data_IF_220408128352
#
_entry.id   IF_220408128352
#
_cell.length_a   1.000
_cell.length_b   1.000
_cell.length_c   1.000
_cell.angle_alpha   90.00
_cell.angle_beta   90.00
_cell.angle_gamma   90.00
#
_symmetry.space_group_name_H-M   'P 1'
#
loop_
_entity.id
_entity.type
_entity.pdbx_description
1 polymer ?
#
# COMPACT_ATOMS: atom_id res chain seq x y z
N UNK A 1 -36.35 -74.70 64.65
CA UNK A 1 -35.35 -74.98 63.62
C UNK A 1 -35.63 -74.76 62.41
N UNK A 2 -34.50 -73.66 62.21
CA UNK A 2 -34.12 -73.28 61.05
C UNK A 2 -33.96 -71.50 60.81
N UNK A 3 -32.68 -71.32 61.45
CA UNK A 3 -32.23 -69.55 60.94
C UNK A 3 -32.37 -69.47 59.31
N UNK A 4 -32.81 -68.50 58.88
CA UNK A 4 -32.72 -67.82 57.96
C UNK A 4 -31.65 -66.33 57.88
N UNK A 5 -30.38 -66.37 57.36
CA UNK A 5 -29.42 -65.29 56.95
C UNK A 5 -29.99 -64.91 55.80
N UNK A 6 -30.19 -63.60 55.89
CA UNK A 6 -30.40 -62.69 54.93
C UNK A 6 -29.19 -61.51 54.56
N UNK A 7 -28.26 -62.06 53.65
CA UNK A 7 -26.85 -61.17 53.45
C UNK A 7 -27.87 -60.03 52.27
N UNK A 8 -27.26 -58.62 52.96
CA UNK A 8 -27.49 -57.69 52.18
C UNK A 8 -25.95 -56.98 50.84
N UNK A 9 -26.73 -57.20 49.96
CA UNK A 9 -25.77 -56.71 48.66
C UNK A 9 -25.56 -55.11 48.57
N UNK A 10 -24.44 -54.50 49.19
CA UNK A 10 -23.83 -53.22 49.16
C UNK A 10 -23.91 -52.68 47.90
N UNK A 11 -24.34 -52.38 46.83
CA UNK A 11 -24.03 -51.71 45.58
C UNK A 11 -23.37 -50.03 45.68
N UNK A 12 -21.83 -50.35 45.66
CA UNK A 12 -20.97 -49.08 45.05
C UNK A 12 -20.86 -48.43 43.65
N UNK A 13 -21.74 -47.21 44.02
CA UNK A 13 -21.74 -46.91 42.53
C UNK A 13 -20.29 -46.15 42.51
N UNK A 14 -18.95 -46.32 41.66
CA UNK A 14 -18.16 -45.08 41.22
C UNK A 14 -18.61 -44.43 40.49
N UNK A 15 -18.94 -43.34 40.04
CA UNK A 15 -19.15 -42.29 39.77
C UNK A 15 -17.74 -41.82 38.83
N UNK A 16 -17.62 -42.21 37.63
CA UNK A 16 -16.75 -41.48 36.98
C UNK A 16 -16.73 -40.19 36.25
N UNK A 17 -16.36 -38.75 37.03
CA UNK A 17 -16.37 -37.89 37.07
C UNK A 17 -15.32 -37.92 35.39
N UNK A 18 -15.83 -38.20 34.33
CA UNK A 18 -15.13 -37.30 33.35
C UNK A 18 -14.93 -35.76 32.88
N UNK A 19 -13.38 -35.17 33.94
CA UNK A 19 -13.39 -34.45 33.71
C UNK A 19 -12.83 -33.78 32.19
N UNK A 20 -13.75 -33.05 31.35
CA UNK A 20 -13.24 -32.42 30.07
C UNK A 20 -12.10 -31.49 30.49
N UNK A 21 -10.59 -32.14 30.14
CA UNK A 21 -9.86 -31.36 29.74
C UNK A 21 -9.93 -30.47 29.00
N UNK A 22 -10.68 -29.52 28.68
CA UNK A 22 -10.40 -28.45 27.44
C UNK A 22 -9.17 -28.30 26.58
N UNK A 23 -8.61 -28.82 25.64
CA UNK A 23 -7.37 -28.56 25.43
C UNK A 23 -7.51 -27.21 24.53
N UNK A 24 -6.68 -26.85 25.62
CA UNK A 24 -6.83 -24.62 25.35
C UNK A 24 -5.77 -24.59 24.10
N UNK A 25 -6.05 -24.61 22.80
CA UNK A 25 -5.26 -24.96 21.81
C UNK A 25 -4.31 -23.60 22.13
N UNK A 26 -3.26 -23.74 22.00
CA UNK A 26 -1.84 -23.78 22.23
C UNK A 26 -1.24 -22.16 21.05
N UNK A 27 -1.53 -21.14 21.53
CA UNK A 27 -1.30 -20.23 21.36
C UNK A 27 -0.15 -19.82 20.07
N UNK A 28 -0.18 -19.81 18.74
CA UNK A 28 1.15 -19.92 18.23
C UNK A 28 2.46 -19.04 18.56
N UNK A 29 3.16 -19.39 18.79
CA UNK A 29 4.31 -18.92 19.40
C UNK A 29 5.13 -17.77 17.78
N UNK A 30 4.85 -17.97 16.63
CA UNK A 30 4.97 -17.01 15.72
C UNK A 30 3.75 -16.89 14.76
N UNK A 31 4.08 -16.35 14.35
CA UNK A 31 2.62 -15.57 12.80
C UNK A 31 3.80 -15.36 11.55
N UNK A 32 2.99 -16.33 10.61
CA UNK A 32 3.78 -16.10 9.30
C UNK A 32 3.16 -15.16 8.43
N UNK A 33 4.13 -14.12 7.99
CA UNK A 33 3.75 -13.09 6.76
C UNK A 33 4.19 -14.01 5.55
N UNK A 34 3.51 -13.14 4.47
CA UNK A 34 3.93 -13.43 2.98
C UNK A 34 4.12 -11.75 2.54
N UNK A 35 5.34 -11.89 1.75
CA UNK A 35 5.83 -10.54 1.70
C UNK A 35 5.54 -10.60 0.27
N UNK A 36 4.78 -10.12 -0.56
CA UNK A 36 4.66 -10.16 -2.10
C UNK A 36 5.00 -8.90 -3.34
N UNK A 37 5.71 -8.58 -3.46
CA UNK A 37 6.38 -7.29 -4.25
C UNK A 37 7.68 -7.15 -5.42
N UNK A 38 7.49 -6.49 -6.05
CA UNK A 38 8.11 -6.45 -7.17
C UNK A 38 9.62 -6.27 -6.90
N UNK A 39 10.65 -7.13 -7.32
CA UNK A 39 12.29 -6.83 -6.67
C UNK A 39 12.83 -7.06 -7.76
N UNK A 40 12.60 -7.18 -8.91
CA UNK A 40 13.28 -7.23 -10.09
C UNK A 40 13.08 -6.69 -11.18
N UNK A 41 13.95 -5.86 -11.92
CA UNK A 41 14.01 -5.01 -13.11
C UNK A 41 13.86 -3.38 -13.16
N UNK A 42 13.04 -2.48 -14.06
CA UNK A 42 13.56 -1.39 -13.74
C UNK A 42 12.49 -0.68 -12.33
N UNK A 43 11.16 -1.56 -11.95
CA UNK A 43 10.39 -0.90 -10.98
C UNK A 43 10.57 -1.52 -9.13
N UNK A 44 11.93 -2.50 -9.44
CA UNK A 44 12.49 -3.14 -8.48
C UNK A 44 12.40 -2.40 -7.07
N UNK A 45 12.89 -0.92 -7.25
CA UNK A 45 12.95 0.37 -6.28
C UNK A 45 12.06 0.17 -5.38
N UNK A 46 10.71 0.44 -5.93
CA UNK A 46 9.52 0.52 -5.28
C UNK A 46 9.48 -0.73 -4.39
N UNK A 47 9.60 -2.02 -4.53
CA UNK A 47 9.16 -3.17 -4.13
C UNK A 47 10.62 -3.33 -2.72
N UNK A 48 11.60 -2.61 -2.80
CA UNK A 48 12.45 -2.46 -2.12
C UNK A 48 12.08 -1.27 -0.56
N UNK A 49 11.40 -0.50 -1.19
CA UNK A 49 10.94 0.65 0.04
C UNK A 49 9.88 0.00 0.30
N UNK A 50 9.05 -0.87 0.21
CA UNK A 50 7.85 -1.47 0.88
C UNK A 50 8.61 -2.46 1.47
N UNK A 51 9.88 -3.21 1.18
CA UNK A 51 10.31 -4.35 1.49
C UNK A 51 10.74 -4.29 3.29
N UNK A 52 11.70 -2.70 2.73
CA UNK A 52 12.35 -2.29 3.60
C UNK A 52 11.48 -1.45 4.68
N UNK A 53 10.65 -0.83 4.39
CA UNK A 53 9.58 0.11 5.26
C UNK A 53 8.77 -1.21 6.49
N UNK A 54 8.72 -2.50 5.73
CA UNK A 54 7.83 -3.41 6.44
C UNK A 54 8.81 -4.73 7.67
N UNK A 55 9.77 -4.33 7.21
CA UNK A 55 11.05 -4.81 7.59
C UNK A 55 11.61 -3.92 8.82
N UNK A 56 11.50 -2.62 8.99
CA UNK A 56 11.95 -1.48 9.81
C UNK A 56 10.71 -1.68 10.71
N UNK A 57 9.22 -2.01 10.95
CA UNK A 57 8.16 -1.82 11.24
C UNK A 57 8.65 -3.15 12.59
N UNK A 58 8.45 -4.47 11.49
CA UNK A 58 9.08 -5.45 12.30
C UNK A 58 10.15 -5.64 13.38
N UNK A 59 11.21 -4.92 12.77
CA UNK A 59 12.31 -4.51 13.74
C UNK A 59 12.18 -3.62 14.76
N UNK A 60 11.69 -2.73 14.68
CA UNK A 60 11.42 -1.65 15.53
C UNK A 60 9.99 -2.51 16.95
N UNK A 61 9.60 -3.11 16.32
CA UNK A 61 8.49 -4.30 17.62
C UNK A 61 9.44 -5.05 17.99
N UNK A 62 10.57 -5.13 17.74
CA UNK A 62 11.15 -6.32 18.35
C UNK A 62 11.57 -7.82 18.06
N UNK A 63 11.14 -8.04 16.28
CA UNK A 63 10.96 -9.28 15.82
C UNK A 63 9.48 -9.68 15.87
N UNK A 64 8.72 -9.04 16.28
CA UNK A 64 7.52 -9.81 16.84
C UNK A 64 6.28 -8.62 16.09
N UNK A 65 5.41 -9.42 15.68
CA UNK A 65 3.69 -8.55 15.74
C UNK A 65 3.02 -9.77 17.04
N UNK A 66 2.42 -8.42 17.88
CA UNK A 66 1.60 -8.67 18.44
C UNK A 66 1.51 -9.60 19.50
N UNK A 67 3.34 -9.43 19.47
CA UNK A 67 3.79 -10.47 20.73
C UNK A 67 4.12 -11.55 20.60
N UNK A 68 4.03 -12.44 19.10
CA UNK A 68 4.35 -13.60 18.34
C UNK A 68 5.83 -13.02 17.37
N UNK A 69 6.58 -14.03 17.41
CA UNK A 69 7.63 -13.78 16.54
C UNK A 69 7.44 -13.63 14.93
N UNK A 70 8.08 -12.92 14.25
CA UNK A 70 7.10 -12.79 12.59
C UNK A 70 8.09 -13.35 12.06
N UNK A 71 7.50 -14.45 11.48
CA UNK A 71 8.33 -15.13 10.26
C UNK A 71 7.71 -14.40 8.85
N UNK A 72 8.69 -13.77 8.66
CA UNK A 72 8.42 -12.79 7.32
C UNK A 72 9.29 -13.50 5.60
N UNK A 73 7.86 -14.19 5.19
CA UNK A 73 8.59 -14.98 3.83
C UNK A 73 8.46 -13.61 2.67
N UNK A 74 9.13 -13.26 1.86
CA UNK A 74 9.47 -12.30 1.41
C UNK A 74 9.75 -13.17 -0.23
N UNK A 75 8.79 -12.87 -1.06
CA UNK A 75 8.58 -13.41 -3.02
C UNK A 75 8.90 -12.04 -3.77
N UNK A 76 9.31 -12.25 -4.37
CA UNK A 76 9.53 -11.40 -5.92
C UNK A 76 8.55 -11.25 -6.73
N UNK A 77 7.73 -10.85 -7.28
CA UNK A 77 6.75 -11.08 -8.15
C UNK A 77 6.86 -10.75 -9.69
N UNK A 78 8.28 -10.50 -10.16
CA UNK A 78 8.64 -10.12 -11.42
C UNK A 78 7.89 -9.28 -12.00
N UNK A 79 6.83 -8.49 -11.43
CA UNK A 79 6.01 -7.85 -12.48
C UNK A 79 5.26 -9.22 -13.00
N UNK A 80 4.81 -10.16 -12.67
CA UNK A 80 3.84 -11.00 -13.45
C UNK A 80 3.20 -11.62 -13.27
N UNK A 81 1.72 -11.59 -13.29
CA UNK A 81 0.80 -12.04 -12.57
C UNK A 81 0.70 -13.31 -12.90
N UNK A 82 1.05 -14.36 -13.75
CA UNK A 82 1.66 -15.61 -13.22
C UNK A 82 2.26 -16.25 -11.93
N UNK A 83 3.38 -15.31 -12.36
CA UNK A 83 4.51 -15.45 -11.16
C UNK A 83 3.73 -15.27 -9.56
N UNK A 84 2.94 -14.31 -9.23
CA UNK A 84 2.64 -13.91 -8.69
C UNK A 84 1.23 -14.31 -7.64
N UNK A 85 0.28 -15.08 -8.50
CA UNK A 85 -0.11 -15.84 -8.68
C UNK A 85 0.23 -17.31 -8.07
N UNK A 86 1.16 -18.23 -8.66
CA UNK A 86 1.97 -19.29 -7.70
C UNK A 86 3.04 -19.36 -6.80
N UNK A 87 3.48 -17.74 -6.21
CA UNK A 87 3.48 -17.36 -5.14
C UNK A 87 2.96 -17.26 -3.96
N UNK A 88 2.02 -16.73 -4.12
CA UNK A 88 0.49 -16.61 -3.38
C UNK A 88 -0.08 -18.01 -2.74
N UNK A 89 -0.32 -18.82 -4.06
CA UNK A 89 -1.00 -20.25 -3.97
C UNK A 89 -0.01 -20.36 -2.67
N UNK A 90 1.73 -20.55 -3.23
CA UNK A 90 2.44 -20.91 -2.08
C UNK A 90 2.23 -20.71 -0.84
N UNK A 91 1.94 -19.31 -0.53
CA UNK A 91 2.34 -18.84 0.55
C UNK A 91 0.75 -19.49 1.84
N UNK A 92 -0.49 -19.60 0.81
CA UNK A 92 -1.66 -20.01 1.23
C UNK A 92 -1.81 -21.25 1.76
N UNK A 93 -1.25 -22.12 0.94
CA UNK A 93 -1.61 -23.91 0.93
C UNK A 93 -0.12 -24.42 1.57
N UNK A 94 1.09 -23.98 1.03
CA UNK A 94 1.87 -24.61 1.60
C UNK A 94 2.26 -24.11 3.00
N UNK A 95 2.71 -23.10 2.94
CA UNK A 95 3.50 -21.85 3.86
C UNK A 95 2.38 -21.67 5.06
N UNK A 96 1.05 -21.48 4.74
CA UNK A 96 -0.15 -21.55 5.81
C UNK A 96 0.01 -19.76 6.28
N UNK A 97 0.18 -18.57 5.65
CA UNK A 97 0.62 -17.75 6.33
C UNK A 97 -0.93 -17.17 6.53
N UNK A 98 -0.72 -16.00 7.80
CA UNK A 98 -1.98 -15.76 8.02
C UNK A 98 -2.04 -14.51 7.42
N UNK A 99 -1.23 -13.58 7.05
CA UNK A 99 -1.32 -12.66 6.50
C UNK A 99 -0.82 -12.48 5.01
N UNK A 100 -0.83 -11.96 3.74
CA UNK A 100 -0.12 -11.33 2.70
C UNK A 100 -0.35 -9.93 2.77
N UNK A 101 0.92 -9.17 2.46
CA UNK A 101 1.52 -7.96 2.35
C UNK A 101 1.86 -7.57 0.94
N UNK A 102 1.20 -6.61 0.37
CA UNK A 102 1.98 -6.37 -0.77
C UNK A 102 0.58 -6.11 -1.96
N UNK A 103 0.41 -6.34 -3.09
CA UNK A 103 1.36 -6.09 -3.97
C UNK A 103 2.05 -4.41 -4.36
N UNK A 104 2.91 -4.08 -5.18
CA UNK A 104 3.01 -3.46 -5.66
C UNK A 104 2.26 -2.26 -6.90
N UNK A 105 1.74 -3.15 -7.56
CA UNK A 105 0.99 -3.16 -8.97
C UNK A 105 0.08 -3.43 -9.19
N UNK A 106 -1.08 -2.76 -9.70
CA UNK A 106 -2.58 -2.93 -9.87
C UNK A 106 -2.96 -4.48 -10.51
N UNK A 107 -2.42 -4.80 -11.55
CA UNK A 107 -2.90 -6.05 -12.36
C UNK A 107 -2.19 -7.43 -12.00
N UNK A 108 -0.98 -6.70 -10.62
CA UNK A 108 -0.80 -8.29 -9.63
C UNK A 108 -1.79 -8.53 -8.82
N UNK A 109 -2.10 -7.45 -8.41
CA UNK A 109 -3.59 -7.26 -6.80
C UNK A 109 -4.67 -7.76 -7.96
N UNK A 110 -4.82 -7.52 -8.86
CA UNK A 110 -5.87 -8.10 -9.71
C UNK A 110 -6.13 -9.39 -9.66
N UNK A 111 -5.15 -10.30 -10.26
CA UNK A 111 -4.60 -11.41 -10.45
C UNK A 111 -4.62 -12.51 -8.98
N UNK A 112 -4.06 -11.69 -7.79
CA UNK A 112 -3.74 -12.20 -6.60
C UNK A 112 -5.05 -12.25 -5.95
N UNK A 113 -5.66 -11.16 -5.72
CA UNK A 113 -6.45 -11.30 -5.32
C UNK A 113 -7.88 -12.73 -4.18
N UNK A 114 -8.24 -13.20 -5.38
CA UNK A 114 -9.00 -14.51 -5.37
C UNK A 114 -8.49 -15.08 -4.42
N UNK A 115 -6.80 -15.99 -4.81
CA UNK A 115 -5.91 -16.73 -4.22
C UNK A 115 -5.57 -16.15 -3.11
N UNK A 116 -5.57 -15.15 -2.75
CA UNK A 116 -5.03 -14.37 -1.29
C UNK A 116 -5.64 -14.26 -0.21
N UNK A 117 -7.13 -14.35 -0.74
CA UNK A 117 -8.04 -13.89 0.67
C UNK A 117 -9.12 -15.47 0.42
N UNK A 118 -9.87 -16.40 -0.69
CA UNK A 118 -10.57 -17.04 -0.49
C UNK A 118 -10.43 -18.29 0.92
N UNK A 119 -9.54 -18.20 1.13
CA UNK A 119 -8.92 -19.03 2.28
C UNK A 119 -9.05 -18.47 3.42
N UNK A 120 -9.73 -17.25 3.48
CA UNK A 120 -9.48 -16.41 4.89
C UNK A 120 -8.56 -16.12 5.35
N UNK A 121 -7.22 -16.06 4.59
CA UNK A 121 -6.24 -15.09 4.81
C UNK A 121 -6.35 -13.79 4.42
N UNK A 122 -5.95 -12.51 5.21
CA UNK A 122 -5.79 -11.31 4.98
C UNK A 122 -4.48 -10.88 4.31
N UNK A 123 -5.05 -9.81 3.48
CA UNK A 123 -4.37 -9.41 1.83
C UNK A 123 -4.36 -8.00 2.69
N UNK A 124 -3.02 -7.67 2.89
CA UNK A 124 -2.62 -6.49 2.93
C UNK A 124 -2.24 -5.48 2.05
N UNK A 125 -2.32 -4.12 1.59
CA UNK A 125 -2.19 -3.57 0.60
C UNK A 125 -1.62 -2.24 1.13
N UNK A 126 -0.12 -2.38 1.10
CA UNK A 126 0.67 -1.22 0.80
C UNK A 126 0.84 -0.24 -0.04
N UNK A 127 0.04 -0.50 -1.32
CA UNK A 127 0.12 0.23 -2.21
C UNK A 127 -1.18 0.25 -3.30
N UNK A 128 -1.41 -1.26 -4.09
CA UNK A 128 -2.15 -1.03 -5.16
C UNK A 128 -3.31 -1.00 -4.75
N UNK A 129 -4.35 0.33 -5.01
CA UNK A 129 -5.42 0.53 -4.42
C UNK A 129 -6.62 0.89 -5.35
N UNK A 130 -6.96 -0.26 -6.51
CA UNK A 130 -7.90 -0.34 -7.69
C UNK A 130 -9.26 -0.01 -7.54
N UNK A 131 -9.93 0.90 -8.19
CA UNK A 131 -10.76 1.35 -8.24
C UNK A 131 -12.04 0.53 -7.94
N UNK A 132 -12.05 -0.33 -8.50
CA UNK A 132 -12.86 -2.14 -8.69
C UNK A 132 -13.25 -2.80 -7.26
N UNK A 133 -11.84 -3.12 -6.14
CA UNK A 133 -11.73 -3.63 -5.07
C UNK A 133 -12.02 -2.23 -4.14
N UNK A 134 -11.90 -0.95 -4.66
CA UNK A 134 -12.80 0.16 -3.38
C UNK A 134 -14.09 -0.06 -3.87
N UNK A 135 -14.55 -0.22 -5.02
CA UNK A 135 -16.50 -0.05 -4.85
C UNK A 135 -16.90 -1.92 -5.35
N UNK A 136 -17.28 -1.97 -6.01
CA UNK A 136 -18.21 -3.60 -6.29
C UNK A 136 -17.75 -4.56 -6.20
N UNK A 137 -16.67 -4.72 -6.38
CA UNK A 137 -15.57 -6.09 -6.09
C UNK A 137 -14.65 -6.32 -4.98
N UNK A 138 -15.01 -4.98 -3.73
CA UNK A 138 -15.20 -4.95 -2.61
C UNK A 138 -14.74 -6.67 -1.62
N UNK A 139 -13.81 -6.92 -0.92
CA UNK A 139 -13.41 -7.90 -0.31
C UNK A 139 -13.43 -8.07 1.42
N UNK A 140 -13.82 -8.67 1.81
CA UNK A 140 -13.92 -8.66 3.72
C UNK A 140 -12.72 -8.62 4.17
N UNK A 141 -12.02 -9.58 3.55
CA UNK A 141 -10.13 -10.20 4.02
C UNK A 141 -9.22 -9.23 3.23
N UNK A 142 -9.85 -8.04 2.90
CA UNK A 142 -8.48 -7.12 1.99
C UNK A 142 -8.74 -5.32 2.46
N UNK A 143 -7.71 -5.17 3.01
CA UNK A 143 -7.46 -3.89 3.62
C UNK A 143 -6.34 -3.36 2.82
N UNK A 144 -6.28 -1.92 2.67
CA UNK A 144 -5.32 -0.67 2.25
C UNK A 144 -5.03 0.49 3.04
N UNK A 145 -3.36 -0.21 3.13
CA UNK A 145 -2.83 0.72 3.92
C UNK A 145 -2.21 2.08 3.24
N UNK A 146 -2.14 2.43 2.02
CA UNK A 146 -2.00 3.00 1.34
C UNK A 146 -3.43 4.11 1.11
N UNK A 147 -3.73 3.89 -0.51
CA UNK A 147 -4.59 4.82 -0.90
C UNK A 147 -5.75 4.55 -1.64
N UNK A 148 -6.86 5.06 -2.39
CA UNK A 148 -7.85 4.80 -3.37
C UNK A 148 -6.95 4.98 -4.92
N UNK A 149 -6.71 4.53 -5.66
CA UNK A 149 -5.63 5.07 -7.03
C UNK A 149 -5.92 6.65 -7.48
N UNK A 150 -7.44 6.56 -7.72
CA UNK A 150 -7.22 8.22 -8.24
C UNK A 150 -6.98 9.54 -7.50
N UNK A 151 -6.85 8.88 -5.93
CA UNK A 151 -6.73 10.28 -4.70
C UNK A 151 -5.74 11.06 -4.98
N UNK A 152 -4.28 10.56 -5.20
CA UNK A 152 -2.97 11.32 -4.98
C UNK A 152 -3.05 12.33 -6.77
N UNK A 153 -3.64 11.38 -7.67
CA UNK A 153 -4.06 12.10 -8.91
C UNK A 153 -5.15 13.50 -8.76
N UNK A 154 -6.29 12.88 -8.05
CA UNK A 154 -7.01 14.02 -7.98
C UNK A 154 -6.70 15.03 -7.33
N UNK A 155 -5.50 15.09 -6.49
CA UNK A 155 -4.67 16.30 -5.78
C UNK A 155 -4.02 17.13 -7.56
N UNK A 156 -3.47 16.63 -7.82
CA UNK A 156 -3.14 17.26 -9.31
C UNK A 156 -4.07 17.90 -10.00
N UNK A 157 -5.01 17.09 -10.39
CA UNK A 157 -6.46 17.67 -11.21
C UNK A 157 -7.23 18.55 -10.37
N UNK A 158 -7.01 19.36 -9.13
CA UNK A 158 -7.51 20.09 -8.74
C UNK A 158 -6.77 21.33 -8.73
N UNK A 159 -5.29 21.37 -8.48
CA UNK A 159 -3.91 21.92 -8.54
C UNK A 159 -3.99 22.94 -9.84
N UNK A 160 -3.78 22.04 -10.82
CA UNK A 160 -3.82 22.39 -11.97
C UNK A 160 -5.27 23.00 -12.39
N UNK A 161 -6.18 22.96 -11.87
CA UNK A 161 -7.78 22.92 -12.00
C UNK A 161 -7.85 24.95 -11.32
N UNK A 162 -7.50 25.12 -9.61
CA UNK A 162 -7.59 26.17 -8.92
C UNK A 162 -5.61 26.87 -9.74
N UNK A 163 -5.15 26.38 -10.40
CA UNK A 163 -4.14 27.14 -10.90
C UNK A 163 -3.98 27.89 -12.02
N UNK A 164 -5.48 27.79 -12.91
CA UNK A 164 -5.32 27.83 -14.26
C UNK A 164 -5.07 27.75 -14.90
N UNK A 165 -4.48 26.85 -15.02
CA UNK A 165 -4.76 25.31 -16.66
C UNK A 165 -5.15 25.45 -17.26
N UNK A 166 -5.35 25.85 -18.49
CA UNK A 166 -5.82 25.90 -19.84
C UNK A 166 -6.14 24.35 -20.06
N UNK A 167 -4.81 23.92 -20.63
CA UNK A 167 -4.42 23.01 -21.79
C UNK A 167 -3.84 21.97 -20.73
N UNK A 168 -3.97 20.54 -20.72
CA UNK A 168 -3.19 19.80 -20.03
C UNK A 168 -2.72 18.63 -21.17
N UNK A 169 -1.98 17.87 -20.93
CA UNK A 169 -1.33 16.75 -21.81
C UNK A 169 -1.58 15.50 -20.99
N UNK A 170 -2.23 14.08 -20.70
CA UNK A 170 -2.41 12.72 -20.35
C UNK A 170 -1.38 11.75 -20.21
N UNK A 171 -0.79 11.37 -19.86
CA UNK A 171 0.35 10.28 -20.08
C UNK A 171 0.10 9.00 -19.10
N UNK A 172 0.24 7.82 -19.14
CA UNK A 172 0.15 6.73 -17.69
C UNK A 172 0.34 5.73 -18.59
N UNK A 173 0.75 4.54 -18.06
CA UNK A 173 0.93 3.12 -18.70
C UNK A 173 -0.34 2.78 -18.56
N UNK A 174 -0.47 1.47 -19.85
CA UNK A 174 -1.66 1.08 -19.79
C UNK A 174 -2.24 -0.31 -18.90
N UNK A 175 -2.27 -0.10 -17.86
CA UNK A 175 -3.17 -0.86 -16.76
C UNK A 175 -4.23 0.12 -16.17
N UNK A 176 -4.54 -1.21 -15.34
CA UNK A 176 -5.80 -0.20 -14.23
C UNK A 176 -5.28 0.72 -13.75
N UNK A 177 -3.85 0.73 -12.58
CA UNK A 177 -3.89 2.14 -11.99
C UNK A 177 -3.17 3.21 -13.19
N UNK A 178 -2.94 3.22 -14.00
CA UNK A 178 -2.87 4.18 -15.12
C UNK A 178 -4.38 4.79 -15.68
N UNK A 179 -4.85 4.04 -15.97
CA UNK A 179 -6.50 4.60 -16.02
C UNK A 179 -7.33 4.99 -15.23
N UNK A 180 -6.85 4.51 -13.69
CA UNK A 180 -7.19 5.07 -12.18
C UNK A 180 -6.94 6.74 -12.76
N UNK A 181 -5.77 6.54 -12.25
CA UNK A 181 -4.62 8.08 -12.67
C UNK A 181 -4.87 9.09 -13.42
N UNK A 182 -5.28 8.67 -14.63
CA UNK A 182 -6.07 9.62 -15.69
C UNK A 182 -7.02 10.06 -15.29
N UNK A 183 -7.95 8.89 -14.47
CA UNK A 183 -9.66 9.55 -14.27
C UNK A 183 -9.32 11.05 -13.31
N UNK A 184 -8.63 10.13 -12.20
CA UNK A 184 -8.59 10.81 -10.80
C UNK A 184 -8.23 12.46 -11.60
N UNK A 185 -7.29 12.69 -12.11
CA UNK A 185 -6.49 13.82 -12.70
C UNK A 185 -8.18 14.81 -13.73
N UNK A 186 -8.71 13.62 -14.16
CA UNK A 186 -9.80 14.43 -14.94
C UNK A 186 -11.11 14.48 -13.89
N UNK A 187 -11.09 14.17 -12.63
CA UNK A 187 -12.42 14.24 -11.92
C UNK A 187 -12.44 16.08 -11.13
N UNK A 188 -11.18 16.40 -10.99
CA UNK A 188 -10.82 17.39 -10.93
C UNK A 188 -10.47 18.75 -11.78
N UNK A 189 -9.49 18.61 -12.76
CA UNK A 189 -9.35 19.23 -14.01
C UNK A 189 -10.54 19.28 -14.94
N UNK A 190 -10.92 20.61 -15.21
CA UNK A 190 -12.20 20.73 -16.72
C UNK A 190 -11.79 21.79 -17.60
N UNK A 191 -10.19 22.05 -17.47
CA UNK A 191 -9.39 22.31 -18.53
C UNK A 191 -9.95 21.74 -19.93
N UNK A 192 -9.17 21.76 -20.86
CA UNK A 192 -8.46 21.31 -22.40
C UNK A 192 -7.51 19.93 -22.09
N UNK A 193 -8.12 18.44 -22.40
CA UNK A 193 -7.45 17.88 -22.13
C UNK A 193 -6.80 17.87 -24.17
N UNK A 194 -5.52 18.10 -24.23
CA UNK A 194 -4.92 18.30 -25.97
C UNK A 194 -5.21 16.78 -25.93
N UNK A 195 -4.43 15.60 -25.54
CA UNK A 195 -4.08 14.39 -25.61
C UNK A 195 -4.33 13.78 -24.25
N UNK A 196 -4.66 12.33 -24.37
CA UNK A 196 -4.62 11.26 -24.30
C UNK A 196 -3.81 9.77 -24.39
N UNK A 197 -2.79 10.04 -23.49
CA UNK A 197 -1.86 8.95 -24.18
C UNK A 197 -1.59 7.51 -23.09
N UNK A 198 -1.80 6.31 -23.15
CA UNK A 198 -1.35 5.17 -22.30
C UNK A 198 0.25 4.74 -22.91
N UNK A 199 0.71 4.18 -22.58
CA UNK A 199 1.79 3.91 -22.76
C UNK A 199 2.28 2.24 -22.60
N UNK A 200 3.17 1.26 -22.95
CA UNK A 200 3.19 0.01 -22.22
C UNK A 200 3.54 0.02 -21.07
N UNK A 201 3.50 -0.85 -20.24
CA UNK A 201 4.17 -1.01 -18.75
C UNK A 201 5.52 -1.21 -19.33
N UNK A 202 6.46 -0.53 -18.64
CA UNK A 202 7.90 -0.93 -18.21
C UNK A 202 8.54 0.01 -19.44
N UNK A 203 7.70 0.62 -20.52
CA UNK A 203 8.00 1.64 -21.66
C UNK A 203 9.56 2.71 -21.06
N UNK A 204 10.85 2.85 -21.64
CA UNK A 204 12.11 3.38 -21.23
C UNK A 204 12.30 4.60 -22.24
N UNK A 205 12.12 4.80 -23.58
CA UNK A 205 12.31 5.35 -24.46
C UNK A 205 10.89 6.24 -24.72
N UNK A 206 11.15 7.61 -24.84
CA UNK A 206 9.50 8.27 -25.11
C UNK A 206 9.41 9.66 -25.53
N UNK A 207 11.16 9.47 -26.77
CA UNK A 207 11.11 10.34 -28.03
C UNK A 207 9.84 11.05 -28.56
N UNK A 208 9.00 9.88 -29.08
CA UNK A 208 7.44 9.44 -29.72
C UNK A 208 6.61 10.63 -28.91
N UNK A 209 6.64 10.49 -27.87
CA UNK A 209 6.09 11.23 -26.71
C UNK A 209 6.25 12.60 -26.46
N UNK A 210 6.98 12.53 -26.35
CA UNK A 210 8.14 14.21 -25.93
C UNK A 210 7.68 14.99 -27.52
N UNK A 211 8.09 14.53 -28.85
CA UNK A 211 7.46 14.88 -30.11
C UNK A 211 5.86 15.39 -29.76
N UNK A 212 5.28 14.58 -29.56
CA UNK A 212 3.75 14.94 -29.36
C UNK A 212 3.56 16.15 -28.20
N UNK A 213 4.24 16.61 -27.27
CA UNK A 213 3.70 17.09 -26.32
C UNK A 213 4.75 18.78 -26.68
N UNK A 214 5.86 18.68 -26.99
CA UNK A 214 6.02 19.41 -27.62
C UNK A 214 5.54 20.13 -29.15
N UNK A 215 4.36 19.41 -29.53
CA UNK A 215 3.70 19.92 -30.70
C UNK A 215 2.46 20.54 -30.39
N UNK A 216 1.76 19.74 -28.99
CA UNK A 216 0.87 19.89 -28.68
C UNK A 216 0.78 21.73 -27.76
N UNK A 217 1.91 21.66 -27.18
CA UNK A 217 1.72 23.13 -26.41
C UNK A 217 1.01 23.12 -25.54
N UNK A 218 1.00 22.51 -24.17
CA UNK A 218 0.23 22.31 -23.14
C UNK A 218 0.78 23.24 -22.04
N UNK A 219 0.13 23.71 -21.20
CA UNK A 219 0.12 24.42 -20.15
C UNK A 219 1.50 23.41 -19.04
N UNK A 220 0.11 22.36 -18.98
CA UNK A 220 1.05 21.18 -17.95
C UNK A 220 0.78 19.87 -18.40
N UNK A 221 1.91 19.34 -18.32
CA UNK A 221 1.74 18.01 -18.19
C UNK A 221 1.51 17.54 -17.08
N UNK A 222 0.29 15.89 -17.09
CA UNK A 222 0.38 14.89 -16.08
C UNK A 222 0.87 13.55 -16.44
N UNK A 223 1.37 13.64 -15.55
CA UNK A 223 2.12 11.91 -16.20
C UNK A 223 2.56 11.17 -14.93
N UNK A 224 1.72 9.67 -14.31
CA UNK A 224 1.74 8.83 -13.63
C UNK A 224 2.69 7.60 -14.27
N UNK A 225 3.92 7.49 -14.29
CA UNK A 225 5.05 6.54 -14.67
C UNK A 225 6.07 6.23 -13.64
N UNK A 226 5.65 5.42 -13.08
CA UNK A 226 6.25 4.53 -11.89
C UNK A 226 7.44 3.83 -11.94
N UNK A 227 8.44 4.15 -10.98
CA UNK A 227 9.98 3.66 -11.00
C UNK A 227 10.79 4.15 -11.84
N UNK A 228 11.61 3.16 -12.58
CA UNK A 228 12.30 3.24 -14.04
C UNK A 228 11.62 3.66 -15.21
N UNK A 229 10.48 4.29 -15.60
CA UNK A 229 9.77 4.32 -16.00
C UNK A 229 9.55 6.08 -16.03
N UNK A 230 9.88 6.73 -15.14
CA UNK A 230 9.44 7.93 -13.68
C UNK A 230 10.91 8.43 -14.36
N UNK A 231 11.86 7.58 -13.96
CA UNK A 231 13.10 8.17 -13.89
C UNK A 231 13.57 8.52 -15.85
N UNK A 232 13.64 7.71 -16.56
CA UNK A 232 13.44 8.10 -17.98
C UNK A 232 13.16 8.81 -18.40
N UNK A 233 11.99 8.86 -18.37
CA UNK A 233 10.75 9.63 -18.79
C UNK A 233 11.49 11.73 -18.38
N UNK A 234 11.85 11.62 -16.71
CA UNK A 234 11.93 12.86 -16.21
C UNK A 234 13.26 13.63 -16.73
N UNK A 235 14.26 12.73 -16.96
CA UNK A 235 15.62 12.87 -17.49
C UNK A 235 15.34 13.44 -19.14
N UNK A 236 14.65 12.71 -20.45
CA UNK A 236 14.36 12.88 -21.55
C UNK A 236 13.54 14.29 -21.68
N UNK A 237 12.37 14.59 -20.76
CA UNK A 237 11.81 15.77 -20.60
C UNK A 237 12.51 16.98 -20.29
N UNK A 238 13.75 16.73 -19.47
CA UNK A 238 14.58 17.79 -19.08
C UNK A 238 15.50 17.70 -20.50
N UNK A 239 15.71 16.59 -20.92
CA UNK A 239 17.01 16.95 -22.14
C UNK A 239 16.20 17.49 -23.41
N UNK A 240 14.99 17.43 -23.71
CA UNK A 240 14.26 17.93 -24.76
C UNK A 240 13.84 19.72 -23.89
N UNK A 241 14.29 20.26 -23.10
CA UNK A 241 14.24 21.62 -22.80
C UNK A 241 13.01 22.16 -22.62
N UNK A 242 11.33 20.91 -22.08
CA UNK A 242 10.58 21.05 -22.06
C UNK A 242 10.22 21.59 -20.87
N UNK A 243 11.39 21.24 -19.94
CA UNK A 243 10.95 21.50 -17.93
C UNK A 243 10.69 22.52 -17.52
N UNK A 244 11.64 23.51 -18.33
CA UNK A 244 11.24 25.21 -18.36
C UNK A 244 9.95 25.72 -18.53
N UNK A 245 9.03 24.70 -19.65
CA UNK A 245 7.90 25.45 -20.51
C UNK A 245 6.41 25.11 -20.02
N UNK A 246 6.53 24.27 -19.39
CA UNK A 246 5.63 23.27 -19.38
C UNK A 246 5.73 22.77 -18.32
N UNK A 247 4.34 23.03 -17.55
CA UNK A 247 4.77 22.80 -15.58
C UNK A 247 4.30 21.18 -15.96
N UNK A 248 4.96 20.75 -15.11
CA UNK A 248 5.02 19.32 -14.93
C UNK A 248 4.52 18.65 -13.25
N UNK A 249 3.44 18.19 -13.80
CA UNK A 249 2.20 17.79 -12.52
C UNK A 249 2.43 15.83 -12.49
N UNK A 250 2.87 15.09 -11.11
CA UNK A 250 2.83 13.52 -11.43
C UNK A 250 2.40 13.31 -9.88
N UNK A 251 1.81 12.02 -9.77
CA UNK A 251 1.95 11.13 -8.64
C UNK A 251 2.88 9.86 -8.60
N UNK A 252 3.76 9.60 -7.97
CA UNK A 252 4.87 8.60 -7.64
C UNK A 252 5.51 8.47 -9.13
N UNK A 253 5.68 9.60 -9.66
CA UNK A 253 6.88 9.92 -10.98
C UNK A 253 7.94 10.35 -10.23
N UNK A 254 7.37 11.20 -9.25
CA UNK A 254 8.83 12.13 -8.41
C UNK A 254 8.66 11.57 -7.13
N UNK A 255 9.10 11.09 -7.01
CA UNK A 255 8.68 10.46 -5.50
C UNK A 255 10.62 9.77 -5.02
N UNK A 256 10.86 9.93 -3.21
CA UNK A 256 11.54 9.22 -2.82
C UNK A 256 12.33 7.76 -3.67
N UNK A 257 11.23 7.10 -3.84
CA UNK A 257 12.43 6.22 -4.79
C UNK A 257 13.27 6.20 -5.95
N UNK A 258 12.66 7.29 -6.93
CA UNK A 258 12.85 7.68 -7.76
C UNK A 258 14.19 8.73 -8.05
N UNK A 259 14.33 9.42 -6.60
CA UNK A 259 14.69 10.93 -7.02
C UNK A 259 16.01 10.74 -7.12
N UNK A 260 16.85 9.94 -6.16
CA UNK A 260 18.28 9.47 -6.17
C UNK A 260 18.45 9.45 -7.85
N UNK A 261 17.42 8.65 -8.44
CA UNK A 261 18.23 8.63 -9.98
C UNK A 261 17.98 9.55 -11.36
N UNK A 262 16.84 10.26 -10.59
CA UNK A 262 16.68 12.00 -11.36
C UNK A 262 17.03 13.02 -10.91
N UNK A 263 17.60 12.76 -9.73
CA UNK A 263 18.69 14.51 -9.37
C UNK A 263 17.85 15.60 -9.00
N UNK A 264 18.84 16.65 -10.08
CA UNK A 264 18.68 17.71 -10.24
C UNK A 264 17.56 18.16 -11.73
N UNK A 265 17.71 16.95 -12.72
CA UNK A 265 16.35 16.93 -13.10
C UNK A 265 15.04 17.16 -13.12
N UNK A 266 14.81 16.44 -11.47
CA UNK A 266 13.25 16.51 -10.85
C UNK A 266 12.82 18.28 -10.24
N UNK A 267 13.93 18.89 -10.01
CA UNK A 267 14.02 19.76 -8.97
C UNK A 267 12.42 20.84 -9.32
N UNK A 268 11.60 21.15 -8.65
CA UNK A 268 10.76 22.30 -8.82
C UNK A 268 9.51 21.15 -9.12
N UNK A 269 9.42 19.94 -10.08
CA UNK A 269 8.30 19.31 -10.16
C UNK A 269 7.49 19.38 -9.03
N UNK A 270 6.19 18.86 -9.72
CA UNK A 270 4.68 19.03 -8.17
C UNK A 270 4.80 17.10 -8.24
N UNK A 271 4.34 17.14 -7.11
CA UNK A 271 3.91 15.47 -6.82
C UNK A 271 2.50 15.61 -6.27
N UNK A 272 1.91 14.66 -6.02
CA UNK A 272 0.84 14.57 -5.27
C UNK A 272 0.51 13.49 -4.70
N UNK A 273 0.37 13.25 -2.82
CA UNK A 273 0.94 12.65 -2.67
C UNK A 273 -0.17 12.60 -0.71
N UNK A 274 -0.01 11.27 0.31
CA UNK A 274 -0.82 11.26 1.29
C UNK A 274 0.04 11.14 2.28
N UNK A 275 1.68 11.76 2.52
CA UNK A 275 2.33 11.69 2.95
C UNK A 275 3.75 12.33 2.27
N UNK A 276 5.00 13.02 3.14
CA UNK A 276 6.23 13.18 2.90
C UNK A 276 6.57 13.47 3.83
N UNK A 277 8.10 13.44 3.69
CA UNK A 277 9.20 12.72 4.70
C UNK A 277 9.24 14.00 5.81
N UNK A 278 8.73 15.80 5.36
CA UNK A 278 8.76 16.64 6.23
C UNK A 278 7.56 16.80 6.81
N UNK A 279 6.73 16.01 6.89
CA UNK A 279 5.23 16.09 7.90
C UNK A 279 5.83 16.06 8.73
N UNK A 280 4.99 16.79 9.80
CA UNK A 280 5.61 17.68 10.96
C UNK A 280 5.14 16.79 12.13
N UNK A 281 4.93 15.75 12.34
CA UNK A 281 4.72 14.99 13.58
C UNK A 281 6.16 14.11 14.12
N UNK A 282 6.03 13.61 15.18
CA UNK A 282 6.88 12.96 16.08
C UNK A 282 7.20 11.47 15.19
N UNK A 283 6.06 10.67 14.87
CA UNK A 283 6.24 9.49 14.15
C UNK A 283 7.12 9.60 13.03
N UNK A 284 6.78 10.11 11.83
CA UNK A 284 7.78 10.88 10.92
C UNK A 284 8.56 11.00 10.83
N UNK A 285 9.09 12.30 11.58
CA UNK A 285 10.58 12.47 11.75
C UNK A 285 11.15 11.52 12.47
N UNK A 286 10.75 10.47 13.49
CA UNK A 286 11.59 8.84 13.99
C UNK A 286 11.90 8.22 12.62
N UNK A 287 10.17 7.66 11.99
CA UNK A 287 10.92 7.08 10.86
C UNK A 287 11.54 7.54 9.70
N UNK A 288 11.60 8.46 9.43
CA UNK A 288 12.35 9.04 8.25
C UNK A 288 14.24 8.87 9.20
N UNK A 289 14.47 9.25 10.22
CA UNK A 289 15.96 9.38 10.73
C UNK A 289 16.37 7.56 10.96
N UNK A 290 15.50 6.69 11.36
CA UNK A 290 15.29 5.58 11.43
C UNK A 290 15.83 4.59 10.14
N UNK A 291 14.83 5.07 9.04
CA UNK A 291 14.98 4.22 7.55
C UNK A 291 16.27 4.71 7.15
N UNK A 292 16.38 6.51 7.10
CA UNK A 292 17.77 7.28 6.64
C UNK A 292 19.15 5.77 7.19
N UNK A 293 19.14 5.59 8.74
CA UNK A 293 20.35 5.23 9.59
C UNK A 293 20.31 3.88 8.74
N UNK A 294 19.06 2.90 9.01
CA UNK A 294 19.05 1.39 8.36
C UNK A 294 19.67 1.51 7.21
N UNK A 295 18.87 2.19 5.51
CA UNK A 295 19.33 2.12 4.61
C UNK A 295 19.77 3.01 3.55
N UNK A 296 20.40 4.05 4.38
CA UNK A 296 21.06 5.24 3.50
C UNK A 296 20.50 6.36 2.68
N UNK A 297 18.89 5.73 2.06
CA UNK A 297 18.14 6.25 1.74
C UNK A 297 17.44 6.81 2.57
N UNK A 298 16.34 8.27 1.92
CA UNK A 298 15.14 9.02 2.49
C UNK A 298 13.94 7.87 2.32
N UNK A 299 12.87 7.66 3.33
CA UNK A 299 11.62 6.77 2.79
C UNK A 299 11.02 7.36 2.38
N UNK A 300 10.06 6.84 1.44
CA UNK A 300 9.11 7.38 0.67
C UNK A 300 7.88 6.83 0.71
N UNK A 301 6.44 7.44 -0.02
CA UNK A 301 5.10 6.68 0.13
C UNK A 301 4.87 5.42 0.25
N UNK A 302 5.81 4.47 -0.09
CA UNK A 302 5.74 3.01 -0.07
C UNK A 302 6.67 2.50 0.50
N UNK A 303 7.61 2.87 1.41
CA UNK A 303 8.17 2.46 2.93
C UNK A 303 6.84 3.30 3.34
N UNK A 304 6.80 3.43 3.90
CA UNK A 304 5.37 4.31 5.06
C UNK A 304 4.57 3.77 5.11
N UNK A 305 3.55 3.78 3.84
CA UNK A 305 2.52 2.52 3.72
C UNK A 305 2.90 1.45 4.47
N UNK A 306 4.11 0.89 4.05
CA UNK A 306 4.21 -1.19 4.39
C UNK A 306 4.89 -0.98 6.23
N UNK A 307 5.28 0.36 6.29
CA UNK A 307 5.68 0.17 7.83
C UNK A 307 3.91 0.67 8.89
N UNK A 308 2.83 1.34 8.36
CA UNK A 308 2.48 1.31 8.67
C UNK A 308 1.08 -0.43 8.58
N UNK A 309 1.47 -0.78 7.52
CA UNK A 309 0.58 -1.97 7.25
C UNK A 309 1.47 -3.28 8.62
N UNK A 310 2.71 -3.16 8.64
CA UNK A 310 3.27 -3.83 9.75
C UNK A 310 2.58 -3.06 11.28
N UNK A 311 2.62 -2.29 11.23
CA UNK A 311 1.97 -1.64 12.82
C UNK A 311 0.50 -2.21 12.97
N UNK A 312 -0.47 -2.18 11.86
CA UNK A 312 -2.22 -2.62 11.35
C UNK A 312 -1.83 -4.36 11.81
N UNK A 313 -1.05 -5.13 11.19
CA UNK A 313 -0.91 -6.27 11.50
C UNK A 313 -0.79 -6.46 13.05
N UNK A 314 0.52 -5.54 13.75
CA UNK A 314 0.82 -5.83 15.20
C UNK A 314 -0.77 -5.85 15.70
N UNK A 315 -0.96 -4.57 15.72
CA UNK A 315 -2.37 -4.02 16.46
C UNK A 315 -3.24 -5.29 16.74
N UNK A 316 -3.92 -5.84 15.29
CA UNK A 316 -4.93 -6.36 15.00
C UNK A 316 -4.55 -8.24 15.97
N UNK A 317 -3.45 -8.18 16.01
CA UNK A 317 -2.91 -9.51 16.43
C UNK A 317 -2.61 -9.91 18.01
N UNK A 318 -2.46 -8.08 18.84
CA UNK A 318 -2.56 -7.80 20.10
C UNK A 318 -4.40 -7.68 20.77
N UNK A 319 -4.87 -6.98 19.75
CA UNK A 319 -6.55 -7.09 20.26
C UNK A 319 -6.82 -8.97 20.28
N UNK A 320 -6.32 -9.57 19.15
CA UNK A 320 -7.19 -10.96 19.26
C UNK A 320 -6.33 -12.15 20.34
N UNK A 321 -5.60 -11.53 21.44
CA UNK A 321 -4.66 -12.25 22.19
C UNK A 321 -3.57 -13.35 21.42
N UNK A 322 -2.84 -12.74 20.07
CA UNK A 322 -2.26 -14.10 18.93
C UNK A 322 -2.95 -15.14 18.78
N UNK A 323 -4.55 -14.91 19.09
CA UNK A 323 -5.12 -15.95 18.78
C UNK A 323 -5.88 -15.66 16.90
N UNK A 324 -5.41 -16.42 16.10
CA UNK A 324 -5.66 -16.13 14.82
C UNK A 324 -6.84 -16.98 14.32
N UNK A 325 -7.28 -17.96 14.90
CA UNK A 325 -7.86 -19.04 14.32
C UNK A 325 -9.35 -18.65 14.26
N UNK A 326 -9.91 -17.42 15.15
CA UNK A 326 -11.02 -16.93 14.55
C UNK A 326 -10.59 -15.43 13.52
N UNK A 327 -11.39 -15.58 12.63
CA UNK A 327 -10.40 -15.17 11.40
C UNK A 327 -12.45 -13.40 11.41
N UNK A 328 -13.34 -13.66 11.99
CA UNK A 328 -14.08 -12.68 12.11
C UNK A 328 -13.67 -11.63 12.84
N UNK A 329 -13.04 -11.89 14.10
CA UNK A 329 -12.18 -11.19 15.37
C UNK A 329 -11.04 -10.53 14.94
N UNK A 330 -10.46 -11.53 14.39
CA UNK A 330 -9.06 -10.68 13.28
C UNK A 330 -9.64 -9.76 12.30
N UNK A 331 -10.60 -9.86 11.48
CA UNK A 331 -10.75 -9.26 10.50
C UNK A 331 -11.61 -7.45 11.60
N UNK A 332 -12.28 -7.85 12.89
CA UNK A 332 -12.79 -7.18 13.39
C UNK A 332 -12.06 -6.16 14.12
N UNK A 333 -10.77 -6.62 14.47
CA UNK A 333 -9.01 -5.85 14.87
C UNK A 333 -8.87 -4.97 13.64
N UNK A 334 -8.60 -5.92 12.76
CA UNK A 334 -8.10 -4.92 11.77
C UNK A 334 -8.75 -3.86 11.17
N UNK A 335 -10.14 -4.33 11.33
CA UNK A 335 -10.85 -2.38 11.08
C UNK A 335 -10.64 -1.67 11.86
N UNK A 336 -10.72 -1.81 12.99
CA UNK A 336 -10.33 -0.96 14.28
C UNK A 336 -9.41 0.02 13.78
N UNK A 337 -8.36 -0.35 13.34
CA UNK A 337 -7.10 -0.20 13.53
C UNK A 337 -6.28 0.86 14.72
N UNK A 338 -6.24 0.05 15.72
CA UNK A 338 -5.81 0.42 16.41
C UNK A 338 -4.06 0.49 16.61
N UNK A 339 -3.80 1.13 15.93
CA UNK A 339 -2.40 1.74 15.96
C UNK A 339 -1.93 3.58 15.53
N UNK A 340 -0.80 3.78 15.59
CA UNK A 340 -0.50 5.34 15.23
C UNK A 340 0.59 5.50 13.87
N UNK A 341 -0.60 5.71 13.04
CA UNK A 341 -0.27 5.83 11.88
C UNK A 341 1.17 7.05 11.43
N UNK A 342 1.90 6.46 10.91
CA UNK A 342 2.78 7.90 10.64
C UNK A 342 2.38 9.36 9.78
N UNK A 343 0.98 9.06 9.05
CA UNK A 343 0.33 10.39 8.78
C UNK A 343 -0.62 10.79 9.75
N UNK A 344 -0.78 10.20 11.14
CA UNK A 344 -1.50 10.90 12.38
C UNK A 344 -2.69 9.95 12.45
N UNK A 345 -3.45 10.76 12.47
CA UNK A 345 -5.32 9.76 12.71
C UNK A 345 -5.16 9.44 11.48
N UNK A 346 -5.72 8.05 11.51
CA UNK A 346 -6.04 7.00 10.66
C UNK A 346 -7.43 6.25 11.12
N UNK A 347 -7.61 5.89 9.92
CA UNK A 347 -9.18 5.45 9.63
C UNK A 347 -9.90 4.40 8.57
N UNK A 348 -10.50 3.58 9.01
CA UNK A 348 -10.77 2.99 7.66
C UNK A 348 -12.35 3.21 6.88
N UNK A 349 -12.42 3.90 6.06
CA UNK A 349 -13.73 3.46 5.65
C UNK A 349 -14.20 2.20 5.17
N UNK A 350 -15.75 1.76 5.27
CA UNK A 350 -16.07 0.89 4.98
C UNK A 350 -15.99 -0.34 4.34
N UNK A 351 -14.93 0.10 2.89
CA UNK A 351 -14.46 -0.92 2.21
C UNK A 351 -12.98 -1.10 2.50
N UNK A 352 -12.84 -0.90 3.51
CA UNK A 352 -11.59 -1.21 4.16
C UNK A 352 -10.20 -0.04 3.63
N UNK A 353 -10.79 0.96 2.57
CA UNK A 353 -9.47 2.09 2.39
C UNK A 353 -9.46 2.85 3.45
N UNK A 354 -8.33 3.81 3.38
CA UNK A 354 -8.14 5.11 4.39
C UNK A 354 -9.00 6.20 3.97
N UNK A 355 -9.50 6.96 4.86
CA UNK A 355 -9.92 8.26 5.21
C UNK A 355 -8.39 9.27 5.41
N UNK A 356 -8.16 9.84 5.05
CA UNK A 356 -6.97 10.21 5.02
C UNK A 356 -6.65 11.97 4.19
N UNK A 357 -5.66 12.62 4.61
CA UNK A 357 -5.06 13.86 4.16
C UNK A 357 -4.55 13.66 2.83
N UNK A 358 -4.72 14.99 2.11
CA UNK A 358 -3.59 14.73 0.47
C UNK A 358 -3.04 15.80 0.20
N UNK A 359 -1.89 15.82 -0.09
CA UNK A 359 -1.40 16.72 -0.27
C UNK A 359 -0.51 17.01 -1.51
N UNK A 360 -0.19 18.33 -2.23
CA UNK A 360 0.76 19.04 -2.95
C UNK A 360 2.02 19.06 -2.28
N UNK A 361 3.08 18.29 -2.62
CA UNK A 361 4.11 18.14 -2.67
C UNK A 361 4.97 18.67 -3.81
N UNK A 362 6.22 19.22 -3.37
CA UNK A 362 7.58 20.18 -4.51
C UNK A 362 8.66 18.73 -4.36
N UNK A 363 9.20 18.66 -5.77
CA UNK A 363 9.96 18.36 -4.99
C UNK A 363 12.15 19.22 -5.00
N UNK A 364 12.54 18.87 -4.28
CA UNK A 364 13.23 19.90 -3.68
C UNK A 364 14.83 19.03 -3.09
N UNK A 365 16.01 19.57 -3.02
CA UNK A 365 17.37 19.07 -2.61
C UNK A 365 17.61 19.66 -1.08
N UNK A 366 17.81 18.62 -0.20
CA UNK A 366 18.08 19.21 1.28
C UNK A 366 19.40 19.51 1.47
N UNK A 367 20.25 20.01 2.37
CA UNK A 367 21.57 20.53 2.43
C UNK A 367 22.67 19.66 2.86
N UNK A 368 22.06 18.42 3.00
CA UNK A 368 22.63 17.09 2.78
C UNK A 368 23.20 16.30 1.53
N UNK A 369 22.60 17.47 0.29
CA UNK A 369 22.63 16.69 -0.93
C UNK A 369 21.67 15.77 -1.28
N UNK A 370 20.94 15.16 -0.58
CA UNK A 370 19.48 14.01 -0.64
C UNK A 370 18.27 15.03 -1.68
N UNK A 371 17.62 14.40 -2.00
CA UNK A 371 16.50 14.68 -2.91
C UNK A 371 15.12 14.11 -2.48
N UNK A 372 14.19 14.76 -1.46
CA UNK A 372 12.71 14.51 -1.33
C UNK A 372 11.93 15.41 -1.76
N UNK A 373 10.82 14.87 -1.79
CA UNK A 373 9.58 16.00 -1.89
C UNK A 373 8.77 16.39 -0.67
N UNK A 374 8.79 17.87 -0.59
CA UNK A 374 8.50 19.13 0.37
C UNK A 374 6.80 19.11 0.69
N UNK A 375 6.00 19.26 1.52
CA UNK A 375 4.79 19.67 1.62
C UNK A 375 4.44 20.89 0.96
N UNK A 376 3.77 21.22 -0.08
CA UNK A 376 3.77 22.57 -0.79
C UNK A 376 2.00 22.83 0.12
N UNK A 377 1.12 21.93 0.25
CA UNK A 377 -0.33 22.47 0.56
C UNK A 377 -0.94 21.24 0.52
N UNK A 378 -1.81 20.85 1.92
CA UNK A 378 -2.97 19.95 1.97
C UNK A 378 -3.87 20.62 1.22
N UNK A 379 -4.48 19.12 0.02
CA UNK A 379 -5.54 19.83 -0.97
C UNK A 379 -6.59 19.25 -0.38
N UNK A 380 -6.61 17.95 0.38
CA UNK A 380 -7.43 17.06 0.60
C UNK A 380 -7.76 16.81 1.93
N UNK A 381 -8.55 16.89 3.24
CA UNK A 381 -8.84 16.90 4.27
C UNK A 381 -9.55 15.93 4.73
N UNK A 382 -9.15 14.43 5.44
CA UNK A 382 -9.63 13.86 5.64
C UNK A 382 -10.93 13.18 4.37
N UNK A 383 -10.10 12.98 3.64
CA UNK A 383 -11.00 12.22 1.81
C UNK A 383 -10.94 10.85 2.40
N UNK A 384 -12.37 10.68 1.94
CA UNK A 384 -13.15 9.15 1.74
C UNK A 384 -12.86 9.00 0.20
N UNK A 385 -12.25 7.80 -0.23
CA UNK A 385 -13.27 7.35 -1.88
C UNK A 385 -14.32 7.67 -2.00
N UNK A 386 -15.07 7.84 -3.28
CA UNK A 386 -16.17 8.07 -3.46
C UNK A 386 -16.58 6.91 -3.80
N UNK A 387 -16.00 5.47 -4.38
CA UNK A 387 -16.23 3.64 -4.48
C UNK A 387 -16.99 3.33 -3.20
N UNK A 388 -16.97 3.52 -1.93
CA UNK A 388 -17.13 3.05 -0.89
C UNK A 388 -18.33 2.70 -1.23
N UNK A 389 -19.38 3.33 -1.24
CA UNK A 389 -20.85 3.53 -1.60
C UNK A 389 -21.05 2.63 -2.16
N UNK A 390 -20.34 1.94 -3.42
CA UNK A 390 -20.71 0.96 -4.22
C UNK A 390 -20.41 -0.36 -3.63
N UNK A 391 -19.20 -0.53 -2.42
CA UNK A 391 -19.09 -1.74 -2.24
C UNK A 391 -20.11 -2.69 -1.19
N UNK A 392 -20.45 -3.74 -1.27
CA UNK A 392 -21.78 -4.43 -0.65
C UNK A 392 -21.21 -4.89 0.89
N UNK A 393 -19.75 -4.25 1.59
CA UNK A 393 -19.70 -4.70 2.72
C UNK A 393 -20.32 -3.53 3.81
N UNK A 394 -20.75 -4.36 4.92
CA UNK A 394 -21.31 -2.55 5.99
C UNK A 394 -20.95 -3.26 6.95
#
# INVERSE_FOLDING_TARGET
MNKLFAMAAALAAFGFAATAVEAQEKTPDKVKIGLIVTLSGPPAVLGHQIRNGFELAVAHLGGKLGGLEADVLVQDDELKPDVAVNKVKAFVDRDQVSFIVGPVFSNILQAIMKPATENGTFLISPNAGTSSFAGKDCNANFFVTSYQNNQAHEVLGKYAQDSGVKKAFLMAPNYQAGKDALNGFKNYFKGDVVDEVYVPLNQLDYSAELSKIADAKPDAIFVFLPGGMGVNFVKQFRQAGLADKITFLSAFTVDESTLPAQQDAAIGFFGGQNWAPNLDNPQTKKFVADYEKAYGAVPGTYAFQAYDAGLLIDSAIRQVHGDLSDKDAVRAALKKADFTSLRGAFKFNTNHYPIQDFYLVKVAKRPDGKYETEIAKKIFENYADPYAKDCAMK
#
